data_IF_098203798007
#
_entry.id   IF_098203798007
#
_cell.length_a   1.000
_cell.length_b   1.000
_cell.length_c   1.000
_cell.angle_alpha   90.00
_cell.angle_beta   90.00
_cell.angle_gamma   90.00
#
_symmetry.space_group_name_H-M   'P 1'
#
loop_
_entity.id
_entity.type
_entity.pdbx_description
1 polymer ?
#
# COMPACT_ATOMS: atom_id res chain seq x y z
N UNK A 1 -30.48 30.35 -5.17
CA UNK A 1 -30.74 28.60 -5.95
C UNK A 1 -30.01 27.93 -5.10
N UNK A 2 -30.38 27.12 -4.18
CA UNK A 2 -29.64 26.15 -3.48
C UNK A 2 -29.29 25.21 -3.76
N UNK A 3 -28.22 24.74 -4.31
CA UNK A 3 -27.35 23.18 -5.20
C UNK A 3 -27.83 21.88 -3.67
N UNK A 4 -28.93 21.83 -3.93
CA UNK A 4 -28.98 20.06 -2.98
C UNK A 4 -27.90 19.44 -3.82
N UNK A 5 -26.90 18.71 -2.98
CA UNK A 5 -25.92 18.10 -3.69
C UNK A 5 -26.85 16.75 -3.03
N UNK A 6 -26.73 15.79 -4.00
CA UNK A 6 -27.55 14.44 -3.51
C UNK A 6 -26.24 13.71 -3.68
N UNK A 7 -26.27 12.64 -1.76
CA UNK A 7 -25.42 11.92 -1.68
C UNK A 7 -24.90 10.98 -2.75
N UNK A 8 -24.24 10.51 -3.04
CA UNK A 8 -23.44 9.79 -4.08
C UNK A 8 -24.10 8.53 -3.80
N UNK A 9 -24.67 8.03 -2.70
CA UNK A 9 -25.10 6.82 -2.35
C UNK A 9 -26.66 6.88 -3.12
N UNK A 10 -27.24 7.97 -3.08
CA UNK A 10 -28.43 8.30 -3.31
C UNK A 10 -28.65 8.21 -4.86
N UNK A 11 -26.95 8.45 -5.81
CA UNK A 11 -27.31 8.18 -6.89
C UNK A 11 -27.19 6.60 -7.93
N UNK A 12 -25.86 5.94 -6.80
CA UNK A 12 -26.10 4.56 -7.02
C UNK A 12 -27.01 3.50 -6.69
N UNK A 13 -28.24 4.28 -5.67
CA UNK A 13 -29.36 3.57 -5.75
C UNK A 13 -30.92 3.47 -7.24
N UNK A 14 -29.79 4.62 -7.91
CA UNK A 14 -30.88 4.46 -9.34
C UNK A 14 -30.56 3.57 -10.18
N UNK A 15 -29.10 3.18 -10.15
CA UNK A 15 -28.06 2.28 -10.99
C UNK A 15 -27.81 1.44 -10.98
N UNK A 16 -27.77 0.53 -9.64
CA UNK A 16 -27.31 -0.51 -9.01
C UNK A 16 -28.68 -0.87 -8.27
N UNK A 17 -28.43 -2.20 -7.57
CA UNK A 17 -29.49 -3.29 -6.61
C UNK A 17 -28.44 -2.98 -5.58
N UNK A 18 -28.96 -3.04 -4.09
CA UNK A 18 -28.39 -2.98 -2.97
C UNK A 18 -27.34 -4.34 -3.00
N UNK A 19 -27.64 -5.19 -3.97
CA UNK A 19 -27.16 -6.56 -3.98
C UNK A 19 -25.55 -5.78 -4.54
N UNK A 20 -26.09 -5.65 -5.94
CA UNK A 20 -24.94 -5.71 -6.67
C UNK A 20 -23.61 -4.76 -6.31
N UNK A 21 -24.01 -3.31 -5.21
CA UNK A 21 -23.45 -2.76 -4.05
C UNK A 21 -22.37 -3.36 -3.43
N UNK A 22 -22.95 -4.49 -2.56
CA UNK A 22 -23.02 -5.43 -1.34
C UNK A 22 -21.47 -6.39 -2.16
N UNK A 23 -21.58 -7.06 -3.64
CA UNK A 23 -21.21 -7.64 -4.30
C UNK A 23 -19.32 -7.24 -4.26
N UNK A 24 -19.89 -6.04 -4.92
CA UNK A 24 -18.52 -4.99 -5.36
C UNK A 24 -18.02 -4.40 -4.30
N UNK A 25 -18.44 -3.99 -3.04
CA UNK A 25 -18.11 -3.77 -1.51
C UNK A 25 -16.97 -5.28 -1.00
N UNK A 26 -17.62 -6.24 -1.36
CA UNK A 26 -16.90 -7.54 -0.95
C UNK A 26 -16.06 -7.70 -1.89
N UNK A 27 -16.04 -7.69 -3.29
CA UNK A 27 -14.43 -7.48 -3.86
C UNK A 27 -13.62 -6.53 -3.47
N UNK A 28 -13.62 -5.45 -3.35
CA UNK A 28 -12.99 -4.56 -3.20
C UNK A 28 -12.80 -4.69 -1.62
N UNK A 29 -13.11 -4.99 -0.74
CA UNK A 29 -12.39 -5.46 0.49
C UNK A 29 -11.31 -6.67 0.36
N UNK A 30 -11.41 -7.64 -0.03
CA UNK A 30 -10.33 -8.43 -0.49
C UNK A 30 -8.93 -8.43 -1.04
N UNK A 31 -9.91 -7.44 -2.33
CA UNK A 31 -8.53 -6.93 -2.39
C UNK A 31 -7.93 -5.72 -1.86
N UNK A 32 -8.01 -4.93 -1.08
CA UNK A 32 -7.73 -4.24 -0.27
C UNK A 32 -7.19 -4.56 1.10
N UNK A 33 -7.70 -5.96 1.42
CA UNK A 33 -6.69 -7.19 2.17
C UNK A 33 -5.74 -7.34 1.62
N UNK A 34 -5.52 -8.27 0.33
CA UNK A 34 -4.40 -8.32 -0.35
C UNK A 34 -3.58 -7.47 -0.05
N UNK A 35 -3.84 -6.44 -1.09
CA UNK A 35 -3.14 -5.07 -1.01
C UNK A 35 -2.14 -4.71 0.54
N UNK A 36 -3.05 -4.91 1.23
CA UNK A 36 -2.23 -4.25 3.12
C UNK A 36 -1.25 -5.43 3.39
N UNK A 37 -1.68 -6.63 2.95
CA UNK A 37 -0.58 -7.57 3.25
C UNK A 37 0.93 -7.67 2.62
N UNK A 38 0.49 -7.01 1.58
CA UNK A 38 1.87 -7.01 0.37
C UNK A 38 2.61 -5.64 1.14
N UNK A 39 1.57 -4.66 1.67
CA UNK A 39 2.18 -3.39 2.22
C UNK A 39 3.19 -3.48 3.40
N UNK A 40 2.39 -4.60 4.36
CA UNK A 40 2.48 -4.56 5.71
C UNK A 40 4.53 -5.71 5.60
N UNK A 41 4.05 -6.63 4.99
CA UNK A 41 5.29 -7.40 4.47
C UNK A 41 6.78 -6.27 3.89
N UNK A 42 6.87 -5.50 3.11
CA UNK A 42 7.79 -4.39 2.55
C UNK A 42 8.33 -3.83 3.79
N UNK A 43 7.14 -3.10 4.66
CA UNK A 43 7.34 -2.49 5.98
C UNK A 43 8.57 -3.36 7.08
N UNK A 44 7.61 -4.14 7.17
CA UNK A 44 8.52 -5.83 8.15
C UNK A 44 9.69 -5.20 7.79
N UNK A 45 10.10 -5.58 6.29
CA UNK A 45 11.25 -5.81 5.43
C UNK A 45 12.48 -4.47 5.62
N UNK A 46 11.04 -3.55 5.18
CA UNK A 46 12.28 -1.60 5.48
C UNK A 46 12.61 -1.97 7.21
N UNK A 47 11.68 -1.92 7.90
CA UNK A 47 11.95 -1.87 9.55
C UNK A 47 12.92 -3.00 10.13
N UNK A 48 13.48 -4.57 9.56
CA UNK A 48 14.37 -5.40 9.62
C UNK A 48 16.04 -4.71 9.02
N UNK A 49 15.81 -4.04 8.16
CA UNK A 49 16.93 -3.54 7.23
C UNK A 49 17.23 -2.47 7.89
N UNK A 50 16.47 -1.10 8.99
CA UNK A 50 16.94 -0.23 9.84
C UNK A 50 17.67 -0.97 10.94
N UNK A 51 16.67 -1.94 11.84
CA UNK A 51 17.49 -2.23 12.71
C UNK A 51 18.94 -3.22 12.61
N UNK A 52 18.95 -4.13 11.54
CA UNK A 52 20.17 -4.42 10.98
C UNK A 52 21.17 -3.20 10.71
N UNK A 53 20.94 -2.28 10.56
CA UNK A 53 21.84 -1.83 9.89
C UNK A 53 22.47 -0.34 10.74
N UNK A 54 21.41 -0.63 12.44
CA UNK A 54 21.64 0.41 13.04
C UNK A 54 20.51 1.93 12.09
N UNK A 55 19.76 2.22 11.38
CA UNK A 55 19.63 3.04 10.38
C UNK A 55 18.39 3.70 10.74
N UNK A 56 18.77 5.16 11.13
CA UNK A 56 17.50 6.49 11.61
C UNK A 56 16.93 6.68 9.78
N UNK A 57 15.71 6.69 10.67
CA UNK A 57 14.68 7.58 9.09
C UNK A 57 15.03 7.99 8.02
N UNK A 58 16.15 8.92 8.18
CA UNK A 58 16.67 10.17 7.28
C UNK A 58 18.38 9.51 6.71
N UNK A 59 18.38 8.24 7.17
CA UNK A 59 19.30 7.36 6.94
C UNK A 59 19.00 6.33 5.64
N UNK A 60 17.85 5.95 6.45
CA UNK A 60 17.36 5.01 5.23
C UNK A 60 16.87 5.68 3.98
N UNK A 61 16.10 6.42 4.06
CA UNK A 61 15.62 7.07 3.00
C UNK A 61 16.88 7.49 2.07
N UNK A 62 17.94 8.29 2.16
CA UNK A 62 19.05 8.07 1.92
C UNK A 62 19.99 7.12 0.85
N UNK A 63 19.75 6.24 1.87
CA UNK A 63 20.75 5.16 1.60
C UNK A 63 19.70 4.26 0.29
N UNK A 64 18.35 4.40 -0.13
CA UNK A 64 17.58 3.65 -0.72
C UNK A 64 16.98 5.05 -1.75
N UNK A 65 17.65 5.90 -1.77
CA UNK A 65 17.65 7.11 -3.47
C UNK A 65 16.10 7.39 -2.99
N UNK A 66 15.34 7.64 -1.73
CA UNK A 66 14.05 7.76 -1.18
C UNK A 66 13.74 9.20 -0.93
N UNK A 67 12.55 9.63 -1.42
CA UNK A 67 11.75 11.08 -0.92
C UNK A 67 11.65 10.82 0.76
N UNK A 68 11.69 11.84 1.76
CA UNK A 68 11.33 11.04 3.19
C UNK A 68 9.68 11.02 3.42
N UNK A 69 8.66 11.59 2.18
CA UNK A 69 7.45 10.97 1.96
C UNK A 69 7.65 9.66 1.66
N UNK A 70 8.33 8.98 0.58
CA UNK A 70 8.29 7.34 0.52
C UNK A 70 9.13 7.00 1.01
N UNK A 71 9.69 7.05 2.19
CA UNK A 71 10.16 6.30 3.00
C UNK A 71 9.45 6.25 4.30
N UNK A 72 8.51 7.26 4.60
CA UNK A 72 7.28 7.45 5.52
C UNK A 72 6.32 6.07 5.55
N UNK A 73 5.75 6.09 4.07
CA UNK A 73 4.77 5.55 3.65
C UNK A 73 4.96 4.00 3.37
N UNK A 74 6.83 3.97 3.39
CA UNK A 74 7.14 2.45 3.13
C UNK A 74 6.99 1.88 4.26
N UNK A 75 7.77 2.72 5.71
CA UNK A 75 8.08 2.32 6.72
C UNK A 75 6.37 1.71 7.72
N UNK A 76 5.72 2.72 7.43
CA UNK A 76 4.53 2.69 8.14
C UNK A 76 3.33 1.84 7.57
N UNK A 77 3.65 1.03 5.93
CA UNK A 77 2.55 -0.32 5.47
C UNK A 77 1.72 0.61 4.72
N UNK A 78 2.07 1.59 4.15
CA UNK A 78 0.97 2.99 3.79
C UNK A 78 1.40 3.03 2.08
N UNK A 79 0.56 3.34 1.22
CA UNK A 79 0.49 4.04 -0.11
C UNK A 79 1.12 3.20 -0.87
N UNK A 80 1.16 3.21 -2.53
CA UNK A 80 1.15 2.43 -3.42
C UNK A 80 2.53 2.40 -3.80
N UNK A 81 3.57 1.15 -3.52
CA UNK A 81 4.83 1.35 -4.16
C UNK A 81 5.40 0.48 -5.93
N UNK A 82 5.67 0.91 -6.01
CA UNK A 82 5.63 -0.02 -7.57
C UNK A 82 6.54 -1.02 -7.12
N UNK A 83 6.58 -1.77 -8.06
CA UNK A 83 7.59 -3.07 -8.09
C UNK A 83 9.00 -2.82 -7.90
N UNK A 84 9.30 -2.16 -8.80
CA UNK A 84 10.23 -1.59 -9.30
C UNK A 84 11.21 -0.63 -7.73
N UNK A 85 10.39 -0.07 -7.10
CA UNK A 85 11.15 0.43 -5.66
C UNK A 85 11.29 -0.33 -4.82
N UNK A 86 10.01 -1.33 -4.53
CA UNK A 86 10.53 -3.12 -4.14
C UNK A 86 12.03 -3.78 -4.37
N UNK A 87 12.19 -3.59 -5.62
CA UNK A 87 13.24 -4.48 -6.07
C UNK A 87 14.39 -3.47 -5.93
N UNK A 88 14.31 -1.93 -6.07
CA UNK A 88 15.36 -1.57 -5.63
C UNK A 88 16.00 -1.42 -4.41
N UNK A 89 15.20 -1.41 -3.09
CA UNK A 89 15.49 -1.61 -1.89
C UNK A 89 16.10 -3.45 -1.53
N UNK A 90 15.18 -4.35 -2.04
CA UNK A 90 15.76 -5.57 -1.85
C UNK A 90 17.09 -5.48 -2.10
N UNK A 91 17.53 -5.14 -3.54
CA UNK A 91 18.95 -4.77 -4.09
C UNK A 91 20.16 -4.10 -3.09
N UNK A 92 19.71 -3.38 -2.53
CA UNK A 92 20.45 -2.33 -1.69
C UNK A 92 20.77 -3.16 -0.84
N UNK A 93 19.94 -3.96 -0.48
CA UNK A 93 20.04 -5.30 1.11
C UNK A 93 20.77 -6.31 0.46
N UNK A 94 21.59 -6.14 -0.58
CA UNK A 94 21.69 -7.68 -0.85
C UNK A 94 20.56 -9.21 -1.10
N UNK A 95 19.65 -8.55 -1.11
CA UNK A 95 18.38 -9.39 -1.23
C UNK A 95 17.63 -9.70 -3.10
N UNK A 96 17.44 -10.73 -3.00
CA UNK A 96 16.57 -10.61 -4.25
C UNK A 96 15.01 -10.57 -4.18
N UNK A 97 14.44 -9.25 -4.59
CA UNK A 97 12.94 -9.36 -4.41
C UNK A 97 11.81 -10.53 -5.82
N UNK A 98 11.13 -11.27 -4.83
CA UNK A 98 10.13 -12.18 -5.54
C UNK A 98 9.18 -12.38 -4.98
N UNK A 99 8.03 -12.43 -5.70
CA UNK A 99 6.27 -12.81 -5.50
C UNK A 99 6.07 -14.02 -5.42
N UNK A 100 5.30 -14.39 -4.27
CA UNK A 100 4.62 -15.95 -3.93
C UNK A 100 3.10 -15.61 -3.78
N UNK A 101 2.54 -16.15 -4.27
CA UNK A 101 1.11 -16.29 -3.73
C UNK A 101 0.62 -17.27 -3.26
N UNK A 102 0.02 -17.26 -1.88
CA UNK A 102 -0.30 -18.70 -0.94
C UNK A 102 -1.66 -18.27 -1.06
N UNK A 103 -2.14 -19.46 -1.02
CA UNK A 103 -3.44 -20.08 -0.49
C UNK A 103 -4.13 -19.65 0.82
#
# INVERSE_FOLDING_TARGET
MTIRLKKIDDVFKKYLSDEEIAEADKEAEGELQALKLLQEDVSKFASQVMVKNELGFRAFAKEHDLSLSMASKIIKGEGNLTLETIAHIAFCNGKKAHIVFTD
#
